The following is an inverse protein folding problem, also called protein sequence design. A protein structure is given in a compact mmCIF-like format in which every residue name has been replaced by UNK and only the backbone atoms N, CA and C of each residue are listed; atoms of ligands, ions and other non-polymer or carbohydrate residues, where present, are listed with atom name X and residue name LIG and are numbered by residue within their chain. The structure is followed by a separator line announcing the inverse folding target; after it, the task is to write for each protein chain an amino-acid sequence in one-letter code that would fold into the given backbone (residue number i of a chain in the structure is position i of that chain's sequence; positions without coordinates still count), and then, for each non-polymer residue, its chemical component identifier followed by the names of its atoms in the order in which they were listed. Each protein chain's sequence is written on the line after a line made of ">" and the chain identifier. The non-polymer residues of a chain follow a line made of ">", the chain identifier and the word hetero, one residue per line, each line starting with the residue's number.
data_IF_015857130604
#
_entry.id   IF_015857130604
#
_cell.length_a   1.000
_cell.length_b   1.000
_cell.length_c   1.000
_cell.angle_alpha   90.00
_cell.angle_beta   90.00
_cell.angle_gamma   90.00
#
_symmetry.space_group_name_H-M   'P 1'
#
loop_
_entity.id
_entity.type
_entity.pdbx_description
1 polymer ?
#
# COMPACT_ATOMS: atom_id res chain seq x y z
N UNK A 1 22.54 19.57 -25.83
CA UNK A 1 22.08 18.83 -25.09
C UNK A 1 22.75 18.65 -23.70
N UNK A 2 21.82 18.82 -22.93
CA UNK A 2 21.37 19.19 -21.82
C UNK A 2 22.02 18.33 -20.75
N UNK A 3 22.82 18.56 -19.80
CA UNK A 3 23.54 18.10 -18.72
C UNK A 3 22.17 17.41 -17.91
N UNK A 4 22.59 16.13 -17.79
CA UNK A 4 20.62 15.51 -16.64
C UNK A 4 20.48 15.73 -15.70
N UNK A 5 19.59 15.82 -14.72
CA UNK A 5 19.67 15.70 -13.38
C UNK A 5 19.62 13.83 -13.06
N UNK A 6 21.05 13.66 -12.21
CA UNK A 6 21.23 12.29 -11.56
C UNK A 6 21.08 12.73 -9.98
N UNK A 7 20.12 11.92 -9.34
CA UNK A 7 19.73 11.50 -7.73
C UNK A 7 20.74 10.99 -7.32
N UNK A 8 21.98 11.04 -6.80
CA UNK A 8 22.31 10.35 -5.58
C UNK A 8 22.40 10.86 -4.57
N UNK A 9 21.98 9.38 -3.57
CA UNK A 9 21.16 9.62 -2.37
C UNK A 9 21.64 10.38 -1.31
N UNK A 10 22.08 11.55 -1.34
CA UNK A 10 22.11 12.48 -0.55
C UNK A 10 21.12 13.59 -0.38
N UNK A 11 20.90 13.52 1.21
CA UNK A 11 19.43 14.36 1.67
C UNK A 11 19.90 15.73 1.59
N UNK A 12 20.43 16.05 1.00
CA UNK A 12 20.42 17.61 0.42
C UNK A 12 21.08 18.12 -0.54
N UNK A 13 20.00 18.31 -1.44
CA UNK A 13 20.05 19.38 -3.10
C UNK A 13 18.84 19.93 -3.20
N UNK A 14 18.75 21.25 -2.59
CA UNK A 14 17.38 22.05 -3.78
C UNK A 14 19.11 23.68 -3.47
N UNK A 15 19.77 23.34 -4.22
CA UNK A 15 20.18 24.11 -4.57
C UNK A 15 21.08 24.23 -6.33
N UNK A 16 20.08 24.50 -7.20
CA UNK A 16 20.49 24.98 -8.14
C UNK A 16 19.27 25.78 -9.14
N UNK A 17 19.02 27.28 -8.34
CA UNK A 17 18.32 27.89 -9.64
C UNK A 17 19.21 29.38 -9.65
N UNK A 18 20.30 29.61 -8.56
CA UNK A 18 20.56 31.00 -8.54
C UNK A 18 21.90 30.71 -8.35
N UNK A 19 22.38 31.75 -9.13
CA UNK A 19 23.58 32.10 -9.68
C UNK A 19 25.13 32.52 -8.28
N UNK A 20 24.41 33.13 -7.34
CA UNK A 20 24.49 33.67 -6.39
C UNK A 20 24.10 33.00 -5.23
N UNK A 21 23.60 31.77 -4.31
CA UNK A 21 23.36 31.77 -3.37
C UNK A 21 23.91 32.13 -1.96
N UNK A 22 23.69 33.34 -1.68
CA UNK A 22 24.24 33.53 -0.25
C UNK A 22 23.73 33.15 0.83
N UNK A 23 23.21 32.49 0.87
CA UNK A 23 22.48 31.60 2.13
C UNK A 23 22.20 30.00 1.87
N UNK A 24 23.29 29.50 3.03
CA UNK A 24 22.82 28.17 2.63
C UNK A 24 21.18 27.50 2.57
N UNK A 25 20.27 26.62 2.78
CA UNK A 25 19.39 25.97 2.71
C UNK A 25 19.42 25.58 4.38
N UNK A 26 18.40 26.14 5.03
CA UNK A 26 18.78 25.24 6.62
C UNK A 26 17.99 23.93 6.54
N UNK A 27 18.54 22.61 6.83
CA UNK A 27 18.38 21.38 6.55
C UNK A 27 18.03 20.67 7.81
N UNK A 28 17.77 21.92 8.91
CA UNK A 28 18.05 21.02 10.47
C UNK A 28 16.21 21.09 10.21
N UNK A 29 16.00 19.90 10.75
CA UNK A 29 14.48 19.78 11.39
C UNK A 29 14.76 20.32 12.30
N UNK A 30 13.33 21.33 12.92
CA UNK A 30 13.20 21.83 14.19
C UNK A 30 13.15 20.89 14.95
N UNK A 31 13.52 20.94 16.32
CA UNK A 31 13.28 20.46 17.77
C UNK A 31 11.95 19.98 17.92
N UNK A 32 11.37 19.09 18.15
CA UNK A 32 9.72 19.04 18.62
C UNK A 32 9.14 20.07 19.41
N UNK A 33 8.26 20.67 19.24
CA UNK A 33 7.78 21.69 19.73
C UNK A 33 8.34 22.99 20.10
N UNK A 34 9.73 22.79 18.77
CA UNK A 34 9.88 24.59 18.41
C UNK A 34 9.60 25.08 17.12
N UNK A 35 9.22 26.56 16.98
CA UNK A 35 8.19 26.82 15.67
C UNK A 35 9.11 26.41 14.89
N UNK A 36 8.21 25.59 13.54
CA UNK A 36 8.08 25.33 12.50
C UNK A 36 8.27 24.07 12.35
N UNK A 37 8.10 23.11 13.85
CA UNK A 37 7.96 22.25 14.19
C UNK A 37 6.43 21.91 13.90
N UNK A 38 6.14 20.13 13.46
CA UNK A 38 4.74 19.82 13.26
C UNK A 38 4.01 20.25 14.82
N UNK A 39 4.89 20.03 16.02
CA UNK A 39 4.37 19.83 17.11
C UNK A 39 3.94 21.29 17.95
N UNK A 40 4.63 22.20 17.26
CA UNK A 40 4.58 23.68 17.62
C UNK A 40 3.55 24.55 16.72
N UNK A 41 3.70 23.98 15.78
CA UNK A 41 2.55 24.66 14.78
C UNK A 41 1.00 23.70 14.75
N UNK A 42 0.87 23.36 15.73
CA UNK A 42 -0.29 22.60 16.12
C UNK A 42 -1.00 21.45 15.19
N UNK A 43 -0.02 20.98 14.15
CA UNK A 43 -0.71 19.91 12.96
C UNK A 43 -1.55 18.73 13.85
N UNK A 44 -2.35 18.28 13.35
CA UNK A 44 -2.68 17.28 14.13
C UNK A 44 -2.22 16.10 13.39
N UNK A 45 -1.96 15.33 13.90
CA UNK A 45 -1.19 14.06 13.20
C UNK A 45 -1.69 13.18 13.47
N UNK A 46 -2.62 12.28 12.56
CA UNK A 46 -3.69 10.74 13.18
C UNK A 46 -2.57 9.74 11.82
N UNK A 47 -2.53 8.90 12.77
CA UNK A 47 -2.19 7.68 12.11
C UNK A 47 -3.22 6.68 12.64
N UNK A 48 -3.60 6.07 11.29
CA UNK A 48 -5.03 5.30 11.18
C UNK A 48 -3.77 4.17 11.15
N UNK A 49 -4.37 2.73 12.79
CA UNK A 49 -3.24 1.92 12.64
C UNK A 49 -4.26 0.81 12.78
N UNK A 50 -5.69 0.78 12.14
CA UNK A 50 -6.95 -0.25 11.94
C UNK A 50 -6.31 -1.43 11.17
N UNK A 51 -6.09 -2.55 11.46
CA UNK A 51 -5.66 -3.77 10.34
C UNK A 51 -7.34 -3.74 9.12
N UNK A 52 -6.73 -4.22 8.20
CA UNK A 52 -7.29 -4.06 7.18
C UNK A 52 -8.29 -5.98 7.55
N UNK A 53 -9.71 -5.68 7.47
CA UNK A 53 -10.77 -7.05 7.69
C UNK A 53 -11.39 -6.96 6.47
N UNK A 54 -12.00 -8.61 6.23
CA UNK A 54 -13.24 -8.66 5.10
C UNK A 54 -14.24 -8.06 5.31
N UNK A 55 -14.83 -7.27 3.76
CA UNK A 55 -15.78 -6.64 4.31
C UNK A 55 -16.96 -7.08 3.53
N UNK A 56 -16.70 -8.10 2.58
CA UNK A 56 -17.47 -9.35 1.96
C UNK A 56 -16.82 -10.02 0.86
N UNK A 57 -17.75 -10.90 0.91
CA UNK A 57 -17.37 -12.09 0.05
C UNK A 57 -18.32 -12.06 -1.17
N UNK A 58 -17.32 -12.09 -2.69
CA UNK A 58 -18.79 -12.73 -3.45
C UNK A 58 -18.06 -13.86 -4.63
N UNK A 59 -18.99 -14.73 -4.64
CA UNK A 59 -18.87 -15.88 -5.86
C UNK A 59 -18.82 -14.85 -7.19
N UNK A 60 -18.36 -14.81 -7.93
CA UNK A 60 -18.27 -14.60 -9.61
C UNK A 60 -18.98 -15.29 -10.10
N UNK A 61 -19.30 -16.33 -10.19
CA UNK A 61 -19.64 -17.26 -10.73
C UNK A 61 -21.06 -17.74 -10.37
N UNK A 62 -22.30 -18.01 -11.35
CA UNK A 62 -23.68 -17.71 -10.83
C UNK A 62 -23.48 -19.35 -9.79
N UNK A 63 -24.90 -19.37 -9.19
CA UNK A 63 -25.39 -20.23 -8.45
C UNK A 63 -25.64 -21.57 -9.15
N UNK A 64 -24.92 -22.76 -9.25
CA UNK A 64 -25.03 -24.26 -10.03
C UNK A 64 -24.54 -25.32 -9.80
N UNK A 65 -24.54 -26.20 -10.91
CA UNK A 65 -23.45 -27.72 -10.54
C UNK A 65 -21.99 -27.21 -11.37
N UNK A 66 -20.69 -27.48 -11.02
CA UNK A 66 -20.10 -27.05 -11.79
C UNK A 66 -18.98 -28.83 -12.22
N UNK A 67 -18.50 -28.74 -13.01
CA UNK A 67 -17.85 -29.63 -13.54
C UNK A 67 -16.14 -29.94 -13.01
N UNK A 68 -15.43 -30.89 -13.49
CA UNK A 68 -14.48 -30.77 -12.06
C UNK A 68 -12.90 -29.98 -12.51
N UNK A 69 -13.63 -29.40 -14.09
CA UNK A 69 -12.68 -28.56 -14.72
C UNK A 69 -12.75 -27.16 -14.87
N UNK A 70 -14.02 -26.41 -14.12
CA UNK A 70 -14.43 -25.31 -14.03
C UNK A 70 -13.88 -24.44 -12.71
N UNK A 71 -13.25 -23.30 -13.08
CA UNK A 71 -12.57 -22.74 -11.99
C UNK A 71 -14.00 -21.84 -11.00
N UNK A 72 -13.97 -21.67 -9.91
CA UNK A 72 -14.89 -20.70 -9.22
C UNK A 72 -14.14 -19.88 -8.78
N UNK A 73 -14.08 -18.34 -9.22
CA UNK A 73 -13.81 -17.40 -8.59
C UNK A 73 -14.51 -16.79 -7.20
N UNK A 74 -13.66 -16.73 -6.20
CA UNK A 74 -14.26 -15.64 -4.83
C UNK A 74 -13.54 -14.28 -5.32
N UNK A 75 -14.07 -13.70 -4.88
CA UNK A 75 -13.78 -12.42 -4.90
C UNK A 75 -14.00 -11.98 -3.36
N UNK A 76 -12.89 -11.30 -2.53
CA UNK A 76 -13.00 -10.78 -1.94
C UNK A 76 -12.94 -9.23 -1.04
N UNK A 77 -13.97 -8.39 -0.98
CA UNK A 77 -13.19 -6.62 -0.76
C UNK A 77 -12.64 -6.82 0.84
N UNK A 78 -12.05 -5.59 1.08
CA UNK A 78 -11.23 -5.43 2.11
C UNK A 78 -11.19 -4.01 2.73
N UNK A 79 -11.09 -3.91 4.20
CA UNK A 79 -11.77 -2.64 4.31
C UNK A 79 -10.78 -1.05 3.91
N UNK A 80 -8.99 -1.99 3.43
CA UNK A 80 -8.06 -0.98 3.08
C UNK A 80 -7.35 -2.07 1.99
N UNK A 81 -6.20 -1.53 1.32
CA UNK A 81 -5.59 -2.60 0.57
C UNK A 81 -4.86 -3.43 1.33
N UNK A 82 -4.84 -4.04 0.73
CA UNK A 82 -3.76 -5.86 1.47
C UNK A 82 -3.01 -6.17 0.54
N UNK A 83 -1.62 -6.36 0.78
CA UNK A 83 -0.51 -6.61 0.30
C UNK A 83 -0.27 -8.37 0.59
N UNK A 84 -0.10 -9.03 -0.64
CA UNK A 84 0.00 -10.29 -0.26
C UNK A 84 1.10 -10.87 -0.83
N UNK A 85 1.54 -11.26 -0.06
CA UNK A 85 2.86 -12.35 0.35
C UNK A 85 3.27 -13.85 0.42
N UNK A 86 3.86 -14.55 -0.13
CA UNK A 86 3.71 -16.22 -0.57
C UNK A 86 2.25 -16.72 -1.15
N UNK A 87 2.16 -17.72 -0.70
CA UNK A 87 0.58 -18.42 -1.15
C UNK A 87 -0.04 -18.65 -0.77
N UNK A 88 -0.81 -17.59 -0.03
CA UNK A 88 -2.18 -18.05 0.77
C UNK A 88 -3.57 -18.66 -0.09
N UNK A 89 -3.96 -19.51 0.97
CA UNK A 89 -5.15 -20.26 0.40
C UNK A 89 -6.11 -20.58 1.75
N UNK A 90 -7.33 -20.81 0.77
CA UNK A 90 -8.76 -21.01 1.73
C UNK A 90 -9.06 -22.60 1.72
N UNK A 91 -9.20 -23.08 2.55
CA UNK A 91 -9.69 -24.98 2.29
C UNK A 91 -11.52 -24.52 2.36
N UNK A 92 -12.21 -25.10 1.39
CA UNK A 92 -13.17 -25.22 0.96
C UNK A 92 -14.21 -26.59 1.00
N UNK A 93 -15.06 -26.26 1.59
CA UNK A 93 -15.84 -27.88 2.32
C UNK A 93 -16.43 -28.29 0.84
N UNK A 94 -16.13 -29.07 -0.31
CA UNK A 94 -16.31 -29.26 -1.22
C UNK A 94 -16.85 -31.29 -1.63
N UNK A 95 -17.69 -31.78 -0.34
CA UNK A 95 -17.89 -32.94 -0.11
C UNK A 95 -16.99 -34.00 0.86
N UNK A 96 -16.57 -35.11 0.52
CA UNK A 96 -15.68 -36.32 1.09
C UNK A 96 -14.86 -35.61 1.11
N UNK A 97 -14.14 -34.80 0.06
CA UNK A 97 -12.61 -34.05 0.05
C UNK A 97 -12.45 -32.61 -0.04
N UNK A 98 -11.97 -31.73 0.89
CA UNK A 98 -11.96 -30.35 0.75
C UNK A 98 -10.44 -30.05 0.07
N UNK A 99 -10.82 -29.08 -0.79
CA UNK A 99 -10.04 -28.12 -1.61
C UNK A 99 -9.72 -27.29 -1.24
N UNK A 100 -8.28 -26.35 -1.92
CA UNK A 100 -7.78 -25.89 -1.29
C UNK A 100 -8.01 -24.30 -2.38
N UNK A 101 -8.42 -23.33 -1.92
CA UNK A 101 -9.27 -22.01 -3.01
C UNK A 101 -7.40 -21.57 -3.10
N UNK A 102 -7.01 -21.17 -4.07
CA UNK A 102 -5.56 -20.82 -4.36
C UNK A 102 -5.43 -18.95 -4.70
N UNK A 103 -4.69 -18.34 -4.09
CA UNK A 103 -5.24 -16.75 -4.13
C UNK A 103 -4.25 -16.52 -5.86
N UNK A 104 -5.02 -15.94 -6.31
CA UNK A 104 -4.46 -15.59 -7.99
C UNK A 104 -4.35 -14.32 -8.65
N UNK A 105 -5.20 -13.39 -7.81
CA UNK A 105 -4.40 -12.40 -8.21
C UNK A 105 -5.31 -10.88 -7.31
N UNK A 106 -4.61 -9.37 -6.76
CA UNK A 106 -5.93 -8.90 -6.50
C UNK A 106 -4.87 -7.66 -5.02
N UNK A 107 -3.44 -8.09 -5.67
CA UNK A 107 -2.69 -7.59 -4.22
C UNK A 107 -2.45 -5.60 -4.99
N UNK A 108 -2.52 -5.43 -3.21
CA UNK A 108 -2.87 -3.73 -2.96
C UNK A 108 -4.26 -2.74 -3.79
N UNK A 109 -4.91 -4.22 -4.20
CA UNK A 109 -6.69 -3.53 -4.32
C UNK A 109 -7.09 -3.30 -3.08
N UNK A 110 -8.39 -2.77 -2.96
CA UNK A 110 -9.55 -2.85 -2.15
C UNK A 110 -10.77 -3.49 -2.24
#
# INVERSE_FOLDING_TARGET
>A
LLPGLTANNDPGYIAHAASQAQLLANLDLPRPSAPGSLGADGVILRVDGRAPYVTSLNILNPPGTYSTNVSILIQMNFSAPVYVDGTPSIKLETGLVDNLALYVSGNGTR
#
